data_IF_695897160085
#
_entry.id   IF_695897160085
#
_cell.length_a   1.000
_cell.length_b   1.000
_cell.length_c   1.000
_cell.angle_alpha   90.00
_cell.angle_beta   90.00
_cell.angle_gamma   90.00
#
_symmetry.space_group_name_H-M   'P 1'
#
loop_
_entity.id
_entity.type
_entity.pdbx_description
1 polymer ?
#
# COMPACT_ATOMS: atom_id res chain seq x y z
N UNK A 1 11.45 10.81 -4.20
CA UNK A 1 11.79 9.67 -4.41
C UNK A 1 12.15 8.78 -5.00
N UNK A 2 12.79 7.90 -5.70
CA UNK A 2 12.61 6.94 -6.55
C UNK A 2 13.15 5.85 -6.63
N UNK A 3 14.03 5.88 -5.89
CA UNK A 3 15.13 4.34 -5.02
C UNK A 3 14.72 4.20 -3.50
N UNK A 4 14.58 3.25 -3.05
CA UNK A 4 14.25 2.51 -2.01
C UNK A 4 16.00 3.49 -0.86
N UNK A 5 17.04 3.15 -2.07
CA UNK A 5 18.19 3.41 -1.47
C UNK A 5 18.43 5.03 -0.82
N UNK A 6 17.93 5.64 -1.82
CA UNK A 6 17.79 7.31 -1.07
C UNK A 6 17.33 7.14 0.08
N UNK A 7 16.57 6.62 0.75
CA UNK A 7 16.22 6.52 1.91
C UNK A 7 16.93 6.97 3.03
N UNK A 8 17.21 7.73 4.09
CA UNK A 8 17.84 8.14 4.61
C UNK A 8 18.47 6.79 5.68
N UNK A 9 17.61 6.27 6.49
CA UNK A 9 17.94 4.74 7.05
C UNK A 9 18.55 3.56 6.62
N UNK A 10 18.73 3.56 4.88
CA UNK A 10 19.03 2.27 4.37
C UNK A 10 20.22 3.30 3.76
N UNK A 11 19.97 4.28 3.56
CA UNK A 11 21.54 5.20 3.01
C UNK A 11 22.37 5.12 4.27
N UNK A 12 22.28 5.18 5.36
CA UNK A 12 23.29 5.39 6.50
C UNK A 12 23.79 3.68 6.62
N UNK A 13 22.58 2.82 6.90
CA UNK A 13 22.98 1.48 6.71
C UNK A 13 24.37 1.21 5.58
N UNK A 14 23.98 1.19 4.00
CA UNK A 14 24.88 0.63 3.21
C UNK A 14 26.39 1.66 3.96
N UNK A 15 26.03 3.22 3.85
CA UNK A 15 27.69 3.18 3.93
C UNK A 15 28.38 2.25 5.05
N UNK A 16 27.25 2.27 6.49
CA UNK A 16 28.31 1.76 7.66
C UNK A 16 28.64 0.06 7.08
N UNK A 17 28.14 -0.38 5.92
CA UNK A 17 28.99 -1.79 5.30
C UNK A 17 29.67 -1.41 4.21
N UNK A 18 30.31 -0.31 3.89
CA UNK A 18 31.40 0.00 3.29
C UNK A 18 30.89 0.13 1.65
N UNK A 19 29.64 0.84 1.08
CA UNK A 19 28.64 0.75 0.31
C UNK A 19 28.55 -0.28 -0.86
N UNK A 20 28.92 -1.64 -0.47
CA UNK A 20 28.90 -2.64 -1.95
C UNK A 20 27.10 -3.68 -0.85
N UNK A 21 26.26 -3.31 -0.22
CA UNK A 21 25.44 -3.71 -0.02
C UNK A 21 23.80 -2.79 -0.55
N UNK A 22 22.79 -3.63 -1.10
CA UNK A 22 21.44 -2.98 -1.52
C UNK A 22 20.11 -2.98 -0.50
N UNK A 23 19.29 -2.98 -1.09
CA UNK A 23 17.92 -2.71 -0.15
C UNK A 23 17.46 -4.05 -0.15
N UNK A 24 17.59 -5.30 -1.00
CA UNK A 24 17.86 -6.69 -0.48
C UNK A 24 18.59 -7.00 0.38
N UNK A 25 19.41 -7.06 0.42
CA UNK A 25 20.63 -7.33 1.52
C UNK A 25 19.92 -6.65 3.21
N UNK A 26 19.21 -5.17 2.72
CA UNK A 26 18.61 -4.48 3.86
C UNK A 26 17.31 -5.57 4.13
N UNK A 27 16.71 -5.78 3.17
CA UNK A 27 15.57 -6.70 3.69
C UNK A 27 15.75 -8.09 4.28
N UNK A 28 16.76 -8.97 4.00
CA UNK A 28 17.60 -9.93 4.24
C UNK A 28 18.16 -9.74 5.71
N UNK A 29 18.39 -8.34 6.27
CA UNK A 29 19.44 -8.20 7.28
C UNK A 29 17.92 -7.80 8.54
N UNK A 30 16.93 -6.75 7.95
CA UNK A 30 16.75 -6.14 8.89
C UNK A 30 14.50 -6.60 8.85
N UNK A 31 14.20 -7.28 7.77
CA UNK A 31 12.95 -8.24 7.59
C UNK A 31 12.80 -8.94 8.77
N UNK A 32 11.38 -9.51 8.58
CA UNK A 32 10.71 -10.50 9.42
C UNK A 32 9.86 -10.98 8.25
N UNK A 33 9.75 -12.27 8.13
CA UNK A 33 9.04 -13.26 7.63
C UNK A 33 7.48 -13.05 7.67
N UNK A 34 6.85 -13.03 8.65
CA UNK A 34 5.35 -13.00 9.24
C UNK A 34 5.08 -11.46 8.44
N UNK A 35 5.96 -10.32 8.98
CA UNK A 35 5.89 -9.17 8.39
C UNK A 35 5.46 -8.69 6.89
N UNK A 36 6.80 -9.33 6.22
CA UNK A 36 6.50 -9.49 4.50
C UNK A 36 5.12 -10.41 4.18
N UNK A 37 4.94 -11.57 4.47
CA UNK A 37 3.77 -12.18 4.24
C UNK A 37 2.32 -11.37 4.68
N UNK A 38 2.47 -10.50 5.61
CA UNK A 38 0.88 -9.58 5.80
C UNK A 38 1.54 -8.53 4.81
N UNK A 39 2.44 -8.01 4.62
CA UNK A 39 2.72 -6.83 3.24
C UNK A 39 2.63 -7.43 2.20
N UNK A 40 2.62 -8.16 1.87
CA UNK A 40 2.24 -8.75 0.56
C UNK A 40 0.66 -8.72 0.00
N UNK A 41 -0.19 -9.21 1.03
CA UNK A 41 -1.83 -8.73 0.97
C UNK A 41 -2.29 -7.14 0.73
N UNK A 42 -1.21 -6.50 1.53
CA UNK A 42 -1.15 -4.93 1.32
C UNK A 42 -0.68 -4.43 -0.27
N UNK A 43 0.24 -4.79 -0.80
CA UNK A 43 1.02 -4.59 -2.17
C UNK A 43 0.13 -5.37 -3.19
N UNK A 44 -0.33 -6.40 -2.92
CA UNK A 44 -1.14 -7.20 -3.58
C UNK A 44 -2.50 -7.51 -3.35
N UNK A 45 -3.86 -6.68 -3.34
CA UNK A 45 -4.97 -7.14 -2.58
C UNK A 45 -5.67 -7.87 -3.26
N UNK A 46 -6.66 -8.65 -2.45
CA UNK A 46 -7.34 -8.98 -3.29
C UNK A 46 -9.03 -8.22 -3.02
N UNK A 47 -9.76 -8.27 -5.04
CA UNK A 47 -10.82 -7.57 -4.60
C UNK A 47 -11.61 -8.85 -5.02
N UNK A 48 -13.26 -8.34 -4.31
CA UNK A 48 -14.22 -9.14 -4.54
C UNK A 48 -15.62 -8.08 -5.71
N UNK A 49 -16.44 -8.72 -6.02
CA UNK A 49 -17.50 -8.24 -6.44
C UNK A 49 -18.94 -7.96 -5.86
N UNK A 50 -18.98 -6.71 -5.12
CA UNK A 50 -20.56 -6.73 -4.69
C UNK A 50 -21.09 -5.37 -5.56
N UNK A 51 -22.89 -6.06 -5.54
CA UNK A 51 -23.55 -5.04 -6.35
C UNK A 51 -22.86 -3.99 -7.27
N UNK A 52 -22.22 -4.90 -8.09
CA UNK A 52 -21.35 -4.18 -9.39
C UNK A 52 -20.64 -3.05 -9.11
N UNK A 53 -20.09 -3.23 -8.05
CA UNK A 53 -18.43 -2.60 -7.52
C UNK A 53 -17.65 -3.65 -7.15
N UNK A 54 -16.49 -3.27 -7.25
CA UNK A 54 -15.09 -4.43 -7.24
C UNK A 54 -14.67 -3.32 -5.75
N UNK A 55 -14.50 -3.88 -4.90
CA UNK A 55 -14.10 -3.45 -3.36
C UNK A 55 -13.01 -4.26 -3.06
N UNK A 56 -12.23 -3.81 -2.25
CA UNK A 56 -10.76 -4.02 -1.52
C UNK A 56 -11.69 -5.08 -0.41
N UNK A 57 -11.22 -6.48 -0.31
CA UNK A 57 -11.67 -7.53 0.91
C UNK A 57 -11.91 -7.20 2.07
N UNK A 58 -10.56 -6.45 2.29
CA UNK A 58 -10.51 -5.68 3.97
C UNK A 58 -11.05 -4.77 4.05
N UNK A 59 -11.83 -3.64 3.36
CA UNK A 59 -12.65 -2.89 3.14
C UNK A 59 -14.06 -2.97 3.31
N UNK A 60 -14.18 -3.76 2.63
CA UNK A 60 -15.92 -4.22 2.42
C UNK A 60 -16.52 -5.01 4.11
N UNK A 61 -17.46 -4.31 4.55
CA UNK A 61 -18.20 -4.22 5.52
C UNK A 61 -20.03 -4.17 5.13
N UNK A 62 -20.49 -5.05 4.74
CA UNK A 62 -21.67 -4.74 4.08
C UNK A 62 -22.82 -3.92 5.10
N UNK A 63 -22.22 -3.24 6.00
CA UNK A 63 -23.37 -2.51 7.06
C UNK A 63 -22.52 -0.91 6.43
N UNK A 64 -21.46 -0.30 6.57
CA UNK A 64 -20.81 0.46 5.87
C UNK A 64 -20.94 0.86 3.88
N UNK A 65 -20.77 -0.66 3.20
CA UNK A 65 -20.72 -0.58 2.20
C UNK A 65 -22.47 -0.02 1.53
N UNK A 66 -23.78 -0.80 2.60
CA UNK A 66 -24.74 0.22 2.50
C UNK A 66 -24.88 1.26 2.20
N UNK A 67 -24.73 1.98 3.98
CA UNK A 67 -24.06 3.25 3.94
C UNK A 67 -23.76 4.05 2.93
N UNK A 68 -22.88 3.82 2.46
CA UNK A 68 -22.50 4.30 1.11
C UNK A 68 -22.77 4.27 -0.28
N UNK A 69 -23.41 3.14 -0.51
CA UNK A 69 -24.60 2.89 -1.12
C UNK A 69 -25.66 4.20 -1.50
N UNK A 70 -26.85 4.26 0.17
CA UNK A 70 -27.64 5.29 -0.32
C UNK A 70 -26.28 6.53 -0.13
N UNK A 71 -25.85 7.08 0.59
CA UNK A 71 -25.33 8.56 0.46
C UNK A 71 -24.58 8.67 -0.44
N UNK A 72 -23.84 7.67 -1.89
CA UNK A 72 -23.59 8.17 -2.93
C UNK A 72 -24.59 7.94 -4.13
N UNK A 73 -26.17 7.71 -3.78
CA UNK A 73 -27.01 7.43 -4.48
C UNK A 73 -26.68 5.99 -5.64
N UNK A 74 -25.88 5.31 -4.72
CA UNK A 74 -25.79 3.91 -6.00
C UNK A 74 -24.64 4.23 -6.92
N UNK A 75 -23.73 5.49 -7.11
CA UNK A 75 -22.63 5.51 -7.47
C UNK A 75 -21.40 4.93 -7.68
N UNK A 76 -21.25 3.78 -8.27
CA UNK A 76 -19.91 2.72 -8.37
C UNK A 76 -18.84 3.34 -8.44
N UNK A 77 -18.54 3.80 -8.89
CA UNK A 77 -17.17 4.70 -9.45
C UNK A 77 -16.94 5.72 -8.37
N UNK A 78 -17.77 6.79 -7.29
CA UNK A 78 -17.00 6.97 -6.16
C UNK A 78 -17.61 6.25 -5.01
N UNK A 79 -18.25 5.24 -4.91
CA UNK A 79 -18.02 4.14 -3.72
C UNK A 79 -16.74 3.28 -3.95
N UNK A 80 -16.42 3.30 -4.91
CA UNK A 80 -15.10 2.65 -5.18
C UNK A 80 -14.18 3.13 -4.85
N UNK A 81 -13.79 4.69 -4.94
CA UNK A 81 -12.71 5.64 -4.79
C UNK A 81 -13.19 5.61 -3.09
N UNK A 82 -14.35 5.65 -2.64
CA UNK A 82 -14.35 5.85 -1.20
C UNK A 82 -13.65 5.00 -0.18
N UNK A 83 -14.12 3.28 -0.94
CA UNK A 83 -13.83 2.37 0.50
C UNK A 83 -12.48 1.46 -0.37
N UNK A 84 -11.82 1.49 -1.64
CA UNK A 84 -10.88 1.19 -1.88
C UNK A 84 -9.32 2.23 -1.44
N UNK A 85 -9.56 2.42 -0.25
CA UNK A 85 -8.28 3.41 0.38
C UNK A 85 -7.82 3.06 1.09
N UNK A 86 -5.86 2.79 0.87
CA UNK A 86 -4.99 2.54 1.81
C UNK A 86 -4.54 4.24 2.34
N UNK A 87 -4.12 4.29 3.65
CA UNK A 87 -3.62 5.40 4.63
C UNK A 87 -2.14 4.88 4.80
N UNK A 88 -1.00 4.63 3.87
CA UNK A 88 0.21 4.18 4.51
C UNK A 88 0.56 4.62 5.58
N UNK A 89 0.84 5.90 6.42
CA UNK A 89 0.63 6.46 7.62
C UNK A 89 0.05 5.96 8.71
N UNK A 90 -0.73 5.04 8.56
CA UNK A 90 -1.84 4.38 9.25
C UNK A 90 -0.81 2.75 9.55
N UNK A 91 0.07 2.87 8.26
CA UNK A 91 0.25 1.13 8.49
C UNK A 91 2.04 1.10 9.07
N UNK A 92 2.43 2.49 8.98
CA UNK A 92 3.94 2.44 9.07
C UNK A 92 4.35 3.23 10.34
N UNK A 93 4.98 3.09 11.37
CA UNK A 93 5.33 4.66 12.29
C UNK A 93 6.44 5.42 11.01
N UNK A 94 5.92 6.84 11.34
CA UNK A 94 6.74 7.37 10.39
C UNK A 94 7.25 8.93 11.50
N UNK A 95 8.17 9.46 11.32
CA UNK A 95 8.39 10.80 11.88
C UNK A 95 7.97 11.63 10.74
N UNK A 96 7.28 13.20 12.00
CA UNK A 96 6.65 14.11 10.89
C UNK A 96 8.11 14.74 9.93
N UNK A 97 8.77 14.24 9.35
CA UNK A 97 9.91 14.60 8.95
C UNK A 97 9.95 14.92 7.02
N UNK A 98 10.32 15.72 6.81
CA UNK A 98 9.94 15.72 4.94
C UNK A 98 10.40 14.80 4.55
N UNK A 99 11.99 13.74 5.00
CA UNK A 99 11.90 12.77 4.27
C UNK A 99 11.44 11.59 4.46
N UNK A 100 10.24 11.11 5.74
CA UNK A 100 9.51 10.21 5.87
C UNK A 100 8.39 10.40 4.83
N UNK A 101 8.20 12.18 4.98
CA UNK A 101 6.85 12.16 3.63
C UNK A 101 7.05 11.76 2.70
N UNK A 102 8.44 12.05 2.23
CA UNK A 102 8.48 11.87 0.83
C UNK A 102 9.01 9.83 0.47
N UNK A 103 9.03 9.13 1.46
CA UNK A 103 9.07 8.28 1.73
C UNK A 103 7.72 7.38 1.85
N UNK A 104 6.76 7.81 2.53
CA UNK A 104 5.26 7.36 2.35
C UNK A 104 5.07 8.14 0.85
N UNK A 105 4.85 8.63 0.89
CA UNK A 105 4.66 8.89 -0.53
C UNK A 105 4.66 8.44 -1.90
N UNK A 106 6.18 7.68 -2.10
CA UNK A 106 7.05 6.87 -2.80
C UNK A 106 6.34 5.26 -2.40
N UNK A 107 5.80 4.89 -1.43
CA UNK A 107 5.68 3.63 -1.00
C UNK A 107 3.83 3.61 -1.53
N UNK A 108 3.36 4.72 -1.44
CA UNK A 108 1.68 4.90 -1.68
C UNK A 108 1.80 4.76 -3.53
N UNK A 109 2.21 5.30 -4.21
CA UNK A 109 2.64 5.66 -5.23
C UNK A 109 3.02 3.86 -5.88
N UNK A 110 3.45 2.95 -5.31
CA UNK A 110 3.96 1.68 -5.77
C UNK A 110 2.89 0.92 -5.24
N UNK A 111 2.13 1.35 -3.92
CA UNK A 111 1.27 -0.12 -3.79
C UNK A 111 -0.16 0.60 -4.43
N UNK A 112 -0.27 1.70 -4.86
CA UNK A 112 -1.61 2.36 -6.10
C UNK A 112 -1.30 1.66 -7.40
N UNK A 113 0.09 1.43 -7.91
CA UNK A 113 0.45 0.90 -8.92
C UNK A 113 0.11 -0.79 -8.88
N UNK A 114 0.44 -1.07 -7.89
CA UNK A 114 0.65 -2.79 -7.27
C UNK A 114 -1.42 -3.25 -7.43
N UNK A 115 -2.02 -2.31 -6.93
CA UNK A 115 -3.29 -2.16 -6.91
C UNK A 115 -3.98 -1.79 -8.43
N UNK A 116 -3.75 -0.89 -9.29
CA UNK A 116 -4.28 -1.40 -10.59
C UNK A 116 -3.88 -2.52 -11.16
N UNK A 117 -2.66 -2.79 -11.26
CA UNK A 117 -2.52 -4.22 -11.91
C UNK A 117 -2.94 -5.47 -11.40
N UNK A 118 -3.53 -5.67 -9.79
CA UNK A 118 -4.33 -6.48 -9.19
C UNK A 118 -5.43 -6.68 -9.73
N UNK A 119 -6.57 -5.41 -10.00
CA UNK A 119 -7.34 -4.90 -10.90
C UNK A 119 -7.50 -5.47 -12.17
N UNK A 120 -6.62 -4.92 -12.67
CA UNK A 120 -6.37 -5.37 -14.12
C UNK A 120 -6.14 -7.03 -14.18
N UNK A 121 -5.37 -7.58 -13.55
CA UNK A 121 -5.32 -8.90 -13.54
C UNK A 121 -6.64 -9.91 -13.28
N UNK A 122 -7.19 -9.25 -13.15
CA UNK A 122 -8.12 -10.34 -12.01
C UNK A 122 -9.84 -9.72 -12.72
N UNK A 123 -9.91 -8.32 -13.68
CA UNK A 123 -11.27 -8.04 -14.10
C UNK A 123 -11.29 -7.54 -15.37
N UNK A 124 -9.86 -6.90 -15.80
CA UNK A 124 -9.76 -6.61 -17.26
C UNK A 124 -9.42 -7.59 -18.01
#
# INVERSE_FOLDING_TARGET
MDDPMEYPKIKSWVNEWGGSVDYVDYVKRNGDLALLVAFSRIFWPRFIEVRSCILWDRAYEESNFNLWQESLSGDTQRIEATLNQLRVWQIVESDDMDEDRRALEFIAARIAKAWRAALCARFS
#
